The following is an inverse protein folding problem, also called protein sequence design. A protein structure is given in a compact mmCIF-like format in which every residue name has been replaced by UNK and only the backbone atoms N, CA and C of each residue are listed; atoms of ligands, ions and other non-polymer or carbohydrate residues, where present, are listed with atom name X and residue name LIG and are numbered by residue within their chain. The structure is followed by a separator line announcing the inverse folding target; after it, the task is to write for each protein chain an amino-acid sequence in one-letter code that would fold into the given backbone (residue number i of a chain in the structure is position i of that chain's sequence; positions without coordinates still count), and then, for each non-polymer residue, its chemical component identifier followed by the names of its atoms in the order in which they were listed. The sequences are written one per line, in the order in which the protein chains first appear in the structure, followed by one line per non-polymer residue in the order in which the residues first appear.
data_IF_844052962399
#
_entry.id   IF_844052962399
#
_cell.length_a   1.000
_cell.length_b   1.000
_cell.length_c   1.000
_cell.angle_alpha   90.00
_cell.angle_beta   90.00
_cell.angle_gamma   90.00
#
_symmetry.space_group_name_H-M   'P 1'
#
loop_
_entity.id
_entity.type
_entity.pdbx_description
1 polymer ?
#
# COMPACT_ATOMS: atom_id res chain seq x y z
N UNK A 1 -6.54 -17.27 16.61
CA UNK A 1 -5.63 -17.81 15.48
C UNK A 1 -4.30 -16.70 14.92
N UNK A 2 -3.19 -17.53 15.61
CA UNK A 2 -1.97 -16.44 15.37
C UNK A 2 -1.92 -16.37 13.70
N UNK A 3 -2.23 -15.06 13.51
CA UNK A 3 -1.61 -14.78 12.39
C UNK A 3 -0.25 -15.04 11.98
N UNK A 4 0.14 -15.09 10.24
CA UNK A 4 1.80 -15.49 9.82
C UNK A 4 2.77 -14.87 10.60
N UNK A 5 3.48 -14.54 10.51
CA UNK A 5 4.73 -13.78 10.50
C UNK A 5 5.14 -14.07 9.32
N UNK A 6 5.63 -13.24 8.47
CA UNK A 6 6.52 -13.61 7.26
C UNK A 6 7.84 -13.71 7.99
N UNK A 7 8.42 -14.83 6.98
CA UNK A 7 10.33 -14.92 7.51
C UNK A 7 11.04 -13.83 6.27
N UNK A 8 10.68 -13.81 5.33
CA UNK A 8 11.32 -13.14 4.62
C UNK A 8 10.37 -12.09 3.79
N UNK A 9 10.79 -10.54 4.33
CA UNK A 9 10.26 -9.61 3.09
C UNK A 9 11.66 -8.83 2.41
N UNK A 10 10.98 -8.31 0.93
CA UNK A 10 12.07 -8.21 0.00
C UNK A 10 11.21 -7.32 -0.46
N UNK A 11 11.90 -6.03 -0.87
CA UNK A 11 11.40 -5.15 -2.11
C UNK A 11 12.26 -5.02 -3.29
N UNK A 12 11.50 -5.69 -4.59
CA UNK A 12 11.74 -5.34 -5.63
C UNK A 12 11.55 -3.63 -6.17
N UNK A 13 12.09 -3.15 -5.95
CA UNK A 13 12.60 -1.54 -6.61
C UNK A 13 11.76 -1.30 -7.62
N UNK A 14 12.45 -2.16 -8.64
CA UNK A 14 12.30 -1.91 -10.57
C UNK A 14 10.93 -2.45 -10.31
N UNK A 15 10.19 -2.95 -9.74
CA UNK A 15 8.38 -3.41 -10.32
C UNK A 15 8.09 -2.67 -9.28
N UNK A 16 8.48 -2.27 -7.95
CA UNK A 16 7.37 -1.34 -7.40
C UNK A 16 7.02 -2.56 -6.40
N UNK A 17 7.53 -3.37 -6.15
CA UNK A 17 6.70 -4.83 -5.17
C UNK A 17 7.15 -5.17 -3.64
N UNK A 18 6.21 -5.41 -2.99
CA UNK A 18 6.78 -5.71 -1.60
C UNK A 18 7.01 -7.06 -1.65
N UNK A 19 7.48 -8.19 -1.34
CA UNK A 19 7.60 -9.66 -1.45
C UNK A 19 7.60 -9.84 0.12
N UNK A 20 6.49 -10.59 0.31
CA UNK A 20 6.63 -11.59 2.11
C UNK A 20 6.48 -13.18 1.81
N UNK A 21 7.20 -13.39 2.26
CA UNK A 21 7.65 -14.97 1.78
C UNK A 21 7.34 -15.52 3.61
N UNK A 22 6.98 -16.55 3.48
CA UNK A 22 5.89 -17.16 4.79
C UNK A 22 6.90 -18.43 5.07
N UNK A 23 7.11 -18.91 6.65
CA UNK A 23 7.45 -19.95 6.68
C UNK A 23 7.28 -21.32 6.35
N UNK A 24 5.76 -21.33 5.98
CA UNK A 24 5.17 -22.75 4.64
C UNK A 24 5.34 -22.47 3.75
N UNK A 25 6.55 -21.55 3.13
CA UNK A 25 6.77 -21.46 1.48
C UNK A 25 5.38 -20.49 0.98
N UNK A 26 4.52 -20.22 1.62
CA UNK A 26 3.79 -19.15 0.62
C UNK A 26 4.50 -17.69 0.54
N UNK A 27 4.30 -17.51 -0.46
CA UNK A 27 5.17 -15.76 -1.03
C UNK A 27 3.86 -15.41 -1.59
N UNK A 28 3.53 -13.69 -1.07
CA UNK A 28 2.55 -12.77 -1.59
C UNK A 28 3.99 -11.41 -2.19
N UNK A 29 3.03 -10.91 -3.24
CA UNK A 29 3.55 -9.96 -3.87
C UNK A 29 3.04 -8.73 -3.79
N UNK A 30 2.92 -7.63 -3.21
CA UNK A 30 2.20 -6.11 -3.16
C UNK A 30 2.79 -5.29 -4.05
N UNK A 31 2.00 -4.84 -4.82
CA UNK A 31 2.42 -3.57 -5.21
C UNK A 31 2.69 -2.34 -4.17
N UNK A 32 3.79 -1.47 -4.61
CA UNK A 32 4.05 -0.34 -3.51
C UNK A 32 2.35 0.38 -3.66
N UNK A 33 2.12 0.57 -4.84
CA UNK A 33 0.38 1.66 -4.98
C UNK A 33 -0.47 1.31 -4.02
N UNK A 34 -0.44 -0.01 -4.22
CA UNK A 34 -1.59 -0.63 -3.28
C UNK A 34 -1.38 -0.85 -1.72
N UNK A 35 -0.37 -0.84 -1.53
CA UNK A 35 0.29 -0.73 -0.03
C UNK A 35 -0.51 1.12 0.61
N UNK A 36 0.29 1.58 -0.06
CA UNK A 36 -0.16 3.08 0.01
C UNK A 36 -1.60 3.71 -0.24
N UNK A 37 -2.46 3.13 -1.11
CA UNK A 37 -3.65 3.81 -1.17
C UNK A 37 -4.41 2.57 -0.26
N UNK A 38 -4.31 1.79 0.58
CA UNK A 38 -4.55 0.73 1.87
C UNK A 38 -3.64 1.14 3.02
N UNK A 39 -3.27 2.19 3.07
CA UNK A 39 -2.16 2.57 3.90
C UNK A 39 -2.99 2.68 5.34
N UNK A 40 -2.82 1.75 6.47
CA UNK A 40 -3.33 2.19 7.69
C UNK A 40 -3.48 3.32 8.31
N UNK A 41 -3.19 4.58 8.26
CA UNK A 41 -2.72 5.65 8.70
C UNK A 41 -4.20 6.82 8.87
N UNK A 42 -4.29 6.99 10.02
CA UNK A 42 -5.37 8.19 10.07
C UNK A 42 -5.55 9.25 8.52
N UNK A 43 -4.66 9.75 8.00
CA UNK A 43 -4.99 10.55 7.01
C UNK A 43 -5.60 9.82 5.56
N UNK A 44 -5.46 8.06 5.60
CA UNK A 44 -5.85 7.61 4.94
C UNK A 44 -6.92 6.94 5.08
N UNK A 45 -7.34 6.53 6.50
CA UNK A 45 -8.71 5.87 6.93
C UNK A 45 -10.02 7.09 7.45
N UNK A 46 -9.39 8.68 7.52
CA UNK A 46 -9.93 9.46 8.26
C UNK A 46 -9.92 8.80 9.53
N UNK A 47 -11.30 9.34 10.79
CA UNK A 47 -11.98 9.15 11.93
C UNK A 47 -12.67 8.04 11.99
N UNK A 48 -13.18 7.51 10.71
CA UNK A 48 -14.20 6.79 10.44
C UNK A 48 -14.74 6.65 9.38
N UNK A 49 -15.34 5.78 8.87
CA UNK A 49 -15.13 5.18 7.34
C UNK A 49 -15.94 6.38 6.25
N UNK A 50 -16.81 7.30 7.16
CA UNK A 50 -16.67 8.48 6.43
C UNK A 50 -16.37 9.38 5.94
N UNK A 51 -15.30 9.57 6.40
CA UNK A 51 -13.89 9.90 6.44
C UNK A 51 -12.29 10.07 5.69
N UNK A 52 -12.62 8.36 5.60
CA UNK A 52 -11.58 8.03 4.18
C UNK A 52 -11.69 8.67 2.87
N UNK A 53 -10.50 9.04 2.64
CA UNK A 53 -10.14 9.93 1.76
C UNK A 53 -9.52 8.84 0.86
N UNK A 54 -10.25 8.86 -0.59
CA UNK A 54 -9.90 8.12 -1.92
C UNK A 54 -8.47 8.51 -1.90
N UNK A 55 -7.47 7.51 -2.24
CA UNK A 55 -6.20 7.81 -2.78
C UNK A 55 -5.93 7.65 -4.17
N UNK A 56 -5.81 8.74 -5.21
CA UNK A 56 -5.89 9.37 -6.01
C UNK A 56 -3.91 9.62 -7.06
N UNK A 57 -3.86 9.35 -8.38
CA UNK A 57 -2.70 9.25 -8.46
C UNK A 57 -1.06 8.84 -7.89
N UNK A 58 -1.18 7.88 -7.25
CA UNK A 58 -0.11 6.60 -6.68
C UNK A 58 0.19 5.61 -7.48
N UNK A 59 -0.08 5.22 -8.76
CA UNK A 59 0.31 4.17 -9.74
C UNK A 59 2.05 4.75 -9.44
N UNK A 60 2.67 5.66 -9.49
CA UNK A 60 4.02 5.95 -9.37
C UNK A 60 4.71 5.41 -7.93
N UNK A 61 4.14 5.62 -7.34
CA UNK A 61 4.38 5.19 -5.78
C UNK A 61 5.41 4.38 -5.36
N UNK A 62 6.82 4.18 -5.20
CA UNK A 62 7.56 3.52 -4.54
C UNK A 62 8.08 3.86 -2.72
N UNK A 63 9.12 3.36 -2.54
CA UNK A 63 9.41 2.85 -1.14
C UNK A 63 10.52 3.73 -1.20
N UNK A 64 10.69 4.75 -0.17
CA UNK A 64 12.00 5.46 0.41
C UNK A 64 12.55 4.68 1.27
N UNK A 65 11.72 4.25 2.49
CA UNK A 65 12.22 3.34 3.50
C UNK A 65 11.40 2.43 4.03
N UNK A 66 12.24 1.18 4.20
CA UNK A 66 11.56 -0.03 5.14
C UNK A 66 12.06 0.22 6.23
N UNK A 67 11.43 -0.16 7.17
CA UNK A 67 11.90 -0.28 8.66
C UNK A 67 11.19 -0.89 9.69
N UNK A 68 11.51 -2.13 9.97
CA UNK A 68 11.03 -3.12 11.26
C UNK A 68 10.55 -2.03 12.43
N UNK A 69 8.91 -2.21 12.89
CA UNK A 69 8.72 -1.63 13.78
C UNK A 69 8.39 -2.74 14.98
N UNK A 70 9.75 -3.30 15.75
CA UNK A 70 9.65 -4.15 17.20
C UNK A 70 9.34 -5.74 16.08
N UNK A 71 8.11 -6.52 16.94
CA UNK A 71 7.91 -7.67 16.15
C UNK A 71 6.96 -7.59 15.96
N UNK A 72 6.33 -6.77 15.37
CA UNK A 72 4.83 -6.68 15.07
C UNK A 72 4.26 -6.05 13.67
N UNK A 73 5.27 -5.00 13.22
CA UNK A 73 4.82 -4.49 12.18
C UNK A 73 5.80 -4.07 11.24
N UNK A 74 5.99 -3.26 9.78
CA UNK A 74 6.50 -3.15 9.21
C UNK A 74 6.20 -1.22 9.39
N UNK A 75 6.93 -0.07 9.30
CA UNK A 75 6.96 0.94 8.93
C UNK A 75 7.23 1.43 7.70
N UNK A 76 6.47 1.29 6.79
CA UNK A 76 6.77 1.66 5.41
C UNK A 76 6.42 3.16 5.11
N UNK A 77 7.76 4.27 4.52
CA UNK A 77 7.90 5.13 4.28
C UNK A 77 7.74 5.17 2.91
N UNK A 78 6.89 5.95 1.87
CA UNK A 78 6.89 6.38 0.92
C UNK A 78 7.44 7.70 -0.25
N UNK A 79 7.60 7.03 -1.22
CA UNK A 79 8.78 8.41 -1.50
C UNK A 79 7.61 9.74 -2.21
N UNK A 80 6.36 9.28 -2.44
CA UNK A 80 5.55 10.70 -2.49
C UNK A 80 5.33 11.99 -0.72
N UNK A 81 6.02 11.17 0.02
CA UNK A 81 6.12 11.92 1.45
C UNK A 81 5.21 11.74 2.60
N UNK A 82 4.74 10.29 2.22
CA UNK A 82 3.70 9.35 3.22
C UNK A 82 5.15 8.55 4.25
N UNK A 83 5.05 9.39 5.50
CA UNK A 83 5.93 8.41 6.77
C UNK A 83 5.49 7.16 7.19
N UNK A 84 3.90 7.81 7.47
CA UNK A 84 3.53 7.47 8.80
C UNK A 84 2.77 5.65 8.61
N UNK A 85 2.94 5.71 7.26
CA UNK A 85 2.73 3.96 7.37
C UNK A 85 3.24 2.54 7.74
N UNK A 86 2.59 2.63 9.13
CA UNK A 86 2.79 1.11 10.05
C UNK A 86 1.90 -0.40 9.95
N UNK A 87 2.52 -1.05 9.04
CA UNK A 87 1.51 -2.07 8.82
C UNK A 87 1.94 -3.39 9.60
N UNK A 88 1.02 -3.69 10.42
CA UNK A 88 1.16 -5.02 11.28
C UNK A 88 1.22 -6.35 10.25
N UNK A 89 1.73 -7.42 10.96
CA UNK A 89 1.90 -8.47 10.40
C UNK A 89 0.31 -8.75 9.88
N UNK A 90 -0.75 -8.70 10.63
CA UNK A 90 -2.09 -8.92 10.35
C UNK A 90 -2.70 -8.54 9.02
N UNK A 91 -2.06 -6.86 9.43
CA UNK A 91 -2.81 -5.86 8.44
C UNK A 91 -2.16 -6.70 7.07
N UNK A 92 -0.62 -7.11 6.93
CA UNK A 92 -0.41 -7.29 5.46
C UNK A 92 -0.73 -8.53 5.20
N UNK A 93 -0.62 -9.33 5.92
CA UNK A 93 -1.85 -10.60 5.85
C UNK A 93 -3.24 -10.56 5.10
N UNK A 94 -3.80 -10.02 6.19
CA UNK A 94 -5.15 -9.63 5.96
C UNK A 94 -4.96 -9.11 3.66
N UNK A 95 -4.17 -7.85 3.83
CA UNK A 95 -4.13 -7.71 2.19
C UNK A 95 -3.31 -8.40 1.33
N UNK A 96 -2.31 -9.09 1.69
CA UNK A 96 -2.26 -9.90 0.38
C UNK A 96 -3.00 -11.26 0.42
N UNK A 97 -3.85 -11.65 0.86
CA UNK A 97 -5.13 -12.25 0.71
C UNK A 97 -6.37 -12.05 0.37
N UNK A 98 -6.41 -10.51 0.44
CA UNK A 98 -7.95 -10.09 0.09
C UNK A 98 -7.38 -9.05 -1.50
N UNK A 99 -6.22 -8.94 -1.69
CA UNK A 99 -5.62 -8.05 -2.48
C UNK A 99 -6.57 -7.64 -4.09
N UNK A 100 -7.27 -9.11 -4.71
CA UNK A 100 -8.26 -9.08 -5.67
C UNK A 100 -9.29 -8.29 -5.03
N UNK A 101 -9.59 -8.34 -4.68
CA UNK A 101 -11.25 -8.25 -3.72
C UNK A 101 -10.75 -6.24 -3.31
N UNK A 102 -9.93 -6.18 -2.32
CA UNK A 102 -9.76 -4.94 -2.30
C UNK A 102 -9.56 -4.12 -3.67
N UNK A 103 -8.50 -4.67 -4.39
CA UNK A 103 -7.97 -3.50 -5.84
C UNK A 103 -9.43 -3.52 -6.63
N UNK A 104 -10.07 -4.50 -6.52
CA UNK A 104 -11.55 -4.05 -7.80
C UNK A 104 -12.51 -2.98 -7.18
N UNK A 105 -12.38 -2.79 -5.67
CA UNK A 105 -13.02 -2.17 -4.96
C UNK A 105 -12.85 -1.16 -5.16
N UNK A 106 -11.24 -0.70 -4.82
CA UNK A 106 -10.34 0.63 -5.10
C UNK A 106 -10.91 1.28 -6.61
N UNK A 107 -10.80 0.23 -7.77
CA UNK A 107 -10.99 0.93 -8.93
C UNK A 107 -12.76 1.42 -9.20
N UNK A 108 -13.29 0.50 -8.74
CA UNK A 108 -14.63 0.78 -9.04
C UNK A 108 -14.64 2.58 -8.17
N UNK A 109 -14.67 2.66 -6.60
CA UNK A 109 -14.08 4.00 -6.52
C UNK A 109 -13.51 4.94 -6.94
N UNK A 110 -12.50 4.85 -7.92
CA UNK A 110 -11.64 5.96 -8.22
C UNK A 110 -12.61 6.10 -9.96
N UNK A 111 -13.08 5.28 -10.58
CA UNK A 111 -14.08 5.30 -11.68
C UNK A 111 -15.71 6.25 -11.40
N UNK A 112 -16.06 6.16 -9.67
CA UNK A 112 -17.21 6.26 -10.04
C UNK A 112 -17.31 7.95 -9.35
N UNK A 113 -15.77 7.64 -9.17
CA UNK A 113 -15.17 9.72 -8.54
C UNK A 113 -14.48 10.57 -9.83
N UNK A 114 -14.99 9.62 -10.99
CA UNK A 114 -13.75 10.29 -11.57
C UNK A 114 -12.17 10.30 -11.94
N UNK A 115 -11.83 9.66 -11.05
CA UNK A 115 -10.65 9.96 -10.71
C UNK A 115 -9.92 9.13 -11.29
N UNK A 116 -8.18 9.30 -11.19
CA UNK A 116 -6.93 8.07 -11.91
C UNK A 116 -6.38 7.59 -11.05
N UNK A 117 -5.33 6.47 -11.30
CA UNK A 117 -4.59 6.29 -11.00
C UNK A 117 -2.86 6.78 -11.57
N UNK A 118 -3.06 6.66 -12.61
CA UNK A 118 -2.24 8.22 -12.86
C UNK A 118 -1.96 9.74 -12.36
N UNK A 119 -0.77 10.08 -11.89
CA UNK A 119 -0.48 11.41 -11.16
C UNK A 119 -0.64 12.17 -12.12
N UNK A 120 -1.53 13.35 -11.48
CA UNK A 120 -2.09 14.39 -12.71
C UNK A 120 -0.63 14.71 -12.83
N UNK A 121 0.20 14.93 -13.81
CA UNK A 121 1.42 15.45 -14.25
C UNK A 121 0.57 16.73 -14.99
N UNK A 122 1.01 18.13 -14.06
CA UNK A 122 1.11 18.96 -15.26
C UNK A 122 1.91 19.15 -16.51
N UNK A 123 1.74 18.80 -17.18
CA UNK A 123 2.55 19.31 -18.41
C UNK A 123 2.83 21.36 -18.50
N UNK A 124 3.72 21.34 -17.71
CA UNK A 124 4.15 22.76 -18.24
C UNK A 124 4.98 22.72 -19.60
N UNK A 125 3.88 22.75 -20.83
CA UNK A 125 4.23 23.39 -22.22
C UNK A 125 4.66 24.94 -21.84
N UNK A 126 5.78 24.89 -21.45
CA UNK A 126 6.15 26.57 -21.76
C UNK A 126 5.97 26.51 -23.41
N UNK A 127 5.71 27.78 -23.36
CA UNK A 127 5.10 28.67 -24.74
C UNK A 127 6.67 29.14 -25.35
#
# INVERSE_FOLDING_TARGET
MSVPIPSRVHYHKSARELELGYPNGDSYRLSIEYLRVFSPSAEVRGHGPDTAVLQVGKKDVGLANITQAGRYALKLSFDDGHDSGLFSWDYLYALATNAEINWADYLKRLEAAGESREPKTIQFKEL
#
